data_IF_199133417925
#
_entry.id   IF_199133417925
#
_cell.length_a   1.000
_cell.length_b   1.000
_cell.length_c   1.000
_cell.angle_alpha   90.00
_cell.angle_beta   90.00
_cell.angle_gamma   90.00
#
_symmetry.space_group_name_H-M   'P 1'
#
loop_
_entity.id
_entity.type
_entity.pdbx_description
1 polymer ?
#
# COMPACT_ATOMS: atom_id res chain seq x y z
N UNK A 1 -64.67 -28.46 -30.99
CA UNK A 1 -63.22 -28.55 -30.37
C UNK A 1 -62.34 -28.41 -31.43
N UNK A 2 -61.43 -27.03 -30.74
CA UNK A 2 -61.01 -26.30 -31.51
C UNK A 2 -59.44 -26.43 -30.82
N UNK A 3 -58.37 -26.99 -31.77
CA UNK A 3 -57.16 -27.20 -31.41
C UNK A 3 -56.21 -25.63 -32.04
N UNK A 4 -55.62 -25.01 -30.49
CA UNK A 4 -54.56 -24.22 -31.40
C UNK A 4 -53.80 -23.59 -29.81
N UNK A 5 -53.35 -23.79 -29.09
CA UNK A 5 -51.50 -23.85 -29.91
C UNK A 5 -50.33 -22.45 -29.28
N UNK A 6 -50.52 -22.71 -28.15
CA UNK A 6 -49.67 -21.70 -27.25
C UNK A 6 -47.83 -22.42 -26.59
N UNK A 7 -47.32 -22.26 -28.24
CA UNK A 7 -45.69 -22.42 -27.29
C UNK A 7 -44.71 -21.34 -26.39
N UNK A 8 -44.89 -21.46 -25.28
CA UNK A 8 -44.38 -20.24 -24.54
C UNK A 8 -42.94 -20.67 -24.45
N UNK A 9 -42.23 -19.65 -24.94
CA UNK A 9 -40.61 -19.47 -25.57
C UNK A 9 -40.19 -19.21 -23.87
N UNK A 10 -39.41 -20.17 -23.96
CA UNK A 10 -38.26 -19.88 -22.77
C UNK A 10 -37.06 -18.72 -23.12
N UNK A 11 -37.36 -17.79 -22.55
CA UNK A 11 -36.41 -16.34 -22.22
C UNK A 11 -35.38 -16.68 -21.35
N UNK A 12 -34.01 -17.36 -21.96
CA UNK A 12 -33.10 -17.51 -21.24
C UNK A 12 -32.48 -16.43 -21.42
N UNK A 13 -32.35 -15.61 -20.21
CA UNK A 13 -31.23 -14.39 -19.86
C UNK A 13 -30.48 -14.66 -19.63
N UNK A 14 -29.19 -14.85 -20.71
CA UNK A 14 -28.13 -14.36 -21.07
C UNK A 14 -27.92 -13.06 -20.84
N UNK A 15 -27.67 -13.16 -19.54
CA UNK A 15 -27.17 -11.27 -19.24
C UNK A 15 -25.82 -11.53 -19.37
N UNK A 16 -25.61 -10.33 -20.38
CA UNK A 16 -24.12 -9.65 -21.06
C UNK A 16 -23.24 -9.62 -19.85
N UNK A 17 -22.46 -10.44 -20.09
CA UNK A 17 -20.84 -9.45 -19.19
C UNK A 17 -20.73 -8.36 -19.81
N UNK A 18 -21.09 -6.98 -18.79
CA UNK A 18 -20.80 -5.98 -19.65
C UNK A 18 -19.22 -6.06 -19.91
N UNK A 19 -18.71 -5.60 -21.23
CA UNK A 19 -17.94 -5.32 -21.94
C UNK A 19 -16.73 -4.37 -21.00
N UNK A 20 -15.89 -5.09 -19.94
CA UNK A 20 -14.78 -4.21 -19.63
C UNK A 20 -13.72 -3.73 -20.28
N UNK A 21 -14.22 -2.73 -21.26
CA UNK A 21 -13.21 -2.14 -22.37
C UNK A 21 -12.42 -1.32 -20.80
N UNK A 22 -10.85 -1.90 -20.92
CA UNK A 22 -10.06 -1.78 -20.12
C UNK A 22 -9.30 -0.67 -20.43
N UNK A 23 -9.60 0.72 -19.23
CA UNK A 23 -8.79 1.53 -19.71
C UNK A 23 -7.68 1.89 -19.17
N UNK A 24 -6.88 1.93 -20.99
CA UNK A 24 -5.64 2.04 -20.73
C UNK A 24 -4.86 2.90 -19.88
N UNK A 25 -5.18 3.88 -19.26
CA UNK A 25 -4.45 4.79 -18.24
C UNK A 25 -4.27 4.06 -17.47
N UNK A 26 -5.53 2.43 -16.96
CA UNK A 26 -5.15 2.23 -15.41
C UNK A 26 -4.34 1.13 -15.19
N UNK A 27 -3.96 0.74 -16.45
CA UNK A 27 -2.97 -0.15 -16.54
C UNK A 27 -1.70 0.43 -16.71
N UNK A 28 -1.30 1.73 -17.55
CA UNK A 28 -0.59 2.03 -17.24
C UNK A 28 0.44 2.54 -15.91
N UNK A 29 -0.73 3.26 -15.16
CA UNK A 29 -0.77 3.97 -13.72
C UNK A 29 -0.64 2.58 -12.95
N UNK A 30 -0.79 1.12 -13.15
CA UNK A 30 -0.83 0.25 -12.11
C UNK A 30 0.69 -0.42 -12.67
N UNK A 31 0.69 -0.41 -13.93
CA UNK A 31 2.63 -0.86 -14.26
C UNK A 31 3.33 0.20 -13.28
N UNK A 32 3.31 1.32 -13.42
CA UNK A 32 3.94 1.98 -13.12
C UNK A 32 4.04 2.32 -11.08
N UNK A 33 2.86 1.58 -10.71
CA UNK A 33 2.64 1.22 -9.03
C UNK A 33 3.74 0.55 -9.34
N UNK A 34 3.21 -1.01 -10.39
CA UNK A 34 4.14 -1.72 -9.91
C UNK A 34 6.04 -1.77 -9.98
N UNK A 35 6.25 -1.10 -10.59
CA UNK A 35 7.44 -0.91 -10.88
C UNK A 35 8.03 -0.27 -9.95
N UNK A 36 7.46 0.75 -9.13
CA UNK A 36 7.52 1.97 -7.68
C UNK A 36 7.55 0.83 -6.79
N UNK A 37 7.07 0.06 -6.40
CA UNK A 37 7.03 -1.06 -5.54
C UNK A 37 8.31 -1.92 -5.28
N UNK A 38 8.92 -2.67 -6.92
CA UNK A 38 9.64 -2.99 -7.25
C UNK A 38 10.87 -2.40 -6.72
N UNK A 39 10.90 -1.70 -7.24
CA UNK A 39 12.59 -0.24 -6.88
C UNK A 39 12.77 -0.21 -5.50
N UNK A 40 11.96 0.30 -5.07
CA UNK A 40 11.47 0.31 -3.56
C UNK A 40 12.23 -0.22 -2.70
N UNK A 41 11.47 -1.81 -3.16
CA UNK A 41 12.14 -3.42 -2.35
C UNK A 41 13.40 -2.85 -2.86
N UNK A 42 13.95 -2.74 -3.84
CA UNK A 42 15.31 -3.04 -3.89
C UNK A 42 16.24 -1.90 -3.26
N UNK A 43 15.86 -0.37 -2.73
CA UNK A 43 16.29 0.73 -2.37
C UNK A 43 16.13 0.40 -1.03
N UNK A 44 15.41 -0.02 -0.30
CA UNK A 44 15.36 -1.33 0.79
C UNK A 44 16.36 -1.78 1.12
N UNK A 45 16.07 -2.40 0.44
CA UNK A 45 17.36 -3.60 0.25
C UNK A 45 18.90 -3.32 0.31
N UNK A 46 19.23 -2.39 -0.25
CA UNK A 46 20.39 -1.44 -0.50
C UNK A 46 20.72 -1.00 0.73
N UNK A 47 19.64 -0.10 1.22
CA UNK A 47 19.26 0.80 2.45
C UNK A 47 19.92 -0.14 4.28
N UNK A 48 19.39 -1.28 3.78
CA UNK A 48 19.46 -2.43 5.29
C UNK A 48 20.81 -3.19 5.08
N UNK A 49 21.44 -3.49 3.64
CA UNK A 49 22.76 -3.38 3.93
C UNK A 49 23.84 -3.02 4.17
N UNK A 50 23.82 -1.71 3.07
CA UNK A 50 24.75 -1.14 3.31
C UNK A 50 25.07 0.07 4.35
N UNK A 51 23.72 0.73 4.05
CA UNK A 51 23.41 1.83 5.32
C UNK A 51 23.38 1.69 6.43
N UNK A 52 22.71 0.74 7.18
CA UNK A 52 22.01 0.31 8.37
C UNK A 52 23.32 -0.96 8.92
N UNK A 53 24.15 -1.17 7.93
CA UNK A 53 25.54 -2.22 8.20
C UNK A 53 26.20 -2.28 9.60
N UNK A 54 26.01 -2.94 10.07
CA UNK A 54 26.43 -3.16 11.49
C UNK A 54 28.01 -3.42 11.32
N UNK A 55 28.73 -2.38 11.65
CA UNK A 55 29.83 -2.13 11.79
C UNK A 55 30.65 -2.24 13.29
N UNK A 56 29.95 -2.01 14.56
CA UNK A 56 29.77 -2.35 15.98
C UNK A 56 28.17 -2.70 16.23
N UNK A 57 27.72 -3.56 17.05
CA UNK A 57 26.91 -3.97 17.22
C UNK A 57 26.49 -3.23 18.60
N UNK A 58 27.70 -2.94 19.18
CA UNK A 58 26.96 -2.50 20.65
C UNK A 58 27.22 -0.90 20.49
N UNK A 59 27.34 -0.26 20.04
CA UNK A 59 27.20 1.15 19.46
C UNK A 59 25.82 1.88 19.39
N UNK A 60 25.27 2.54 20.43
CA UNK A 60 24.33 3.20 20.43
C UNK A 60 24.18 3.88 18.96
N UNK A 61 24.66 3.78 17.99
CA UNK A 61 24.15 3.80 16.26
C UNK A 61 23.78 2.88 15.91
N UNK A 62 24.71 1.80 15.95
CA UNK A 62 24.42 0.48 15.55
C UNK A 62 22.14 0.29 16.21
N UNK A 63 22.21 0.36 17.37
CA UNK A 63 21.06 0.08 18.04
C UNK A 63 20.15 0.45 17.73
N UNK A 64 20.43 2.11 17.24
CA UNK A 64 19.52 2.69 17.00
C UNK A 64 18.89 2.60 15.58
N UNK A 65 20.22 2.20 14.51
CA UNK A 65 19.78 1.53 13.20
C UNK A 65 18.86 0.63 13.35
N UNK A 66 19.41 -0.58 14.09
CA UNK A 66 18.77 -2.27 14.24
C UNK A 66 17.40 -1.26 14.35
N UNK A 67 16.57 -0.74 15.59
CA UNK A 67 15.14 -0.48 15.87
C UNK A 67 14.71 0.16 14.38
N UNK A 68 15.65 1.12 13.88
CA UNK A 68 14.69 2.15 12.67
C UNK A 68 14.48 1.11 11.60
N UNK A 69 15.95 -0.06 11.16
CA UNK A 69 15.69 -1.09 9.92
C UNK A 69 14.36 -1.96 10.68
N UNK A 70 14.03 -2.76 12.07
CA UNK A 70 13.02 -3.79 12.12
C UNK A 70 11.86 -2.59 12.03
N UNK A 71 11.52 -1.47 12.84
CA UNK A 71 10.58 -0.98 12.30
C UNK A 71 9.87 -0.63 11.29
N UNK A 72 10.70 -0.50 9.96
CA UNK A 72 10.56 -0.34 9.07
C UNK A 72 10.47 -1.43 8.52
N UNK A 73 10.96 -2.94 8.58
CA UNK A 73 10.12 -3.74 8.22
C UNK A 73 9.15 -4.36 8.24
N UNK A 74 8.63 -4.29 9.64
CA UNK A 74 7.26 -4.72 10.05
C UNK A 74 6.51 -3.86 9.16
N UNK A 75 6.57 -2.35 9.07
CA UNK A 75 5.69 -1.75 8.13
C UNK A 75 5.29 -1.88 6.76
N UNK A 76 6.29 -1.87 6.29
CA UNK A 76 6.69 -2.71 4.86
C UNK A 76 5.62 -3.50 5.15
N UNK A 77 5.59 -4.88 5.60
CA UNK A 77 5.03 -5.89 5.61
C UNK A 77 3.46 -5.77 5.94
N UNK A 78 3.42 -4.63 6.54
CA UNK A 78 1.67 -4.32 6.78
C UNK A 78 1.24 -4.06 5.96
N UNK A 79 1.76 -2.99 5.39
CA UNK A 79 1.12 -2.65 4.06
C UNK A 79 1.24 -3.17 2.98
N UNK A 80 2.20 -4.22 2.70
CA UNK A 80 2.31 -5.58 1.59
C UNK A 80 1.03 -6.36 1.52
N UNK A 81 0.31 -6.61 3.34
CA UNK A 81 -0.80 -7.54 3.88
C UNK A 81 -1.63 -6.62 3.28
N UNK A 82 -2.15 -5.50 3.63
CA UNK A 82 -3.02 -4.77 3.64
C UNK A 82 -3.44 -4.61 1.28
N UNK A 83 -2.43 -4.77 1.11
CA UNK A 83 -2.50 -4.64 -0.83
C UNK A 83 -2.62 -5.84 -0.86
N UNK A 84 -2.64 -7.18 -0.26
CA UNK A 84 -2.48 -8.50 -0.94
C UNK A 84 -4.59 -8.35 -0.34
N UNK A 85 -4.75 -8.16 0.32
CA UNK A 85 -5.81 -8.27 1.15
C UNK A 85 -6.80 -7.03 -0.14
N UNK A 86 -6.52 -5.85 0.09
CA UNK A 86 -7.23 -5.25 -1.00
C UNK A 86 -7.70 -5.87 -2.34
N UNK A 87 -6.35 -6.65 -3.48
CA UNK A 87 -6.58 -7.17 -4.24
C UNK A 87 -7.33 -8.09 -4.44
N UNK A 88 -6.87 -8.85 -3.08
CA UNK A 88 -8.05 -10.00 -3.42
C UNK A 88 -9.55 -10.18 -3.39
N UNK A 89 -9.93 -9.45 -2.33
CA UNK A 89 -11.17 -8.99 -1.63
C UNK A 89 -11.77 -8.04 -2.47
N UNK A 90 -11.41 -7.06 -2.82
CA UNK A 90 -12.41 -5.37 -3.57
C UNK A 90 -12.01 -6.20 -4.91
N UNK A 91 -10.69 -6.31 -5.67
CA UNK A 91 -10.33 -6.34 -7.18
C UNK A 91 -10.04 -7.62 -7.54
N UNK A 92 -10.51 -8.77 -6.59
CA UNK A 92 -10.86 -10.39 -7.02
C UNK A 92 -10.14 -10.50 -8.18
N UNK A 93 -8.57 -10.64 -7.41
CA UNK A 93 -7.63 -10.65 -7.95
C UNK A 93 -7.25 -9.93 -9.18
N UNK A 94 -6.16 -10.73 -10.10
CA UNK A 94 -5.66 -9.48 -10.84
C UNK A 94 -5.92 -10.57 -12.66
N UNK A 95 -6.04 -9.73 -13.60
CA UNK A 95 -6.15 -10.00 -14.91
C UNK A 95 -5.07 -10.36 -15.57
N UNK A 96 -5.29 -11.86 -16.01
CA UNK A 96 -4.28 -12.56 -16.56
C UNK A 96 -2.84 -11.59 -17.60
N UNK A 97 -3.22 -10.88 -18.30
CA UNK A 97 -2.05 -10.62 -19.08
C UNK A 97 -2.00 -9.04 -18.64
N UNK A 98 -2.39 -7.85 -18.46
CA UNK A 98 -2.33 -6.40 -17.60
C UNK A 98 -1.92 -6.43 -16.45
N UNK A 99 -2.38 -7.63 -15.69
CA UNK A 99 -2.27 -7.86 -13.77
C UNK A 99 -2.75 -6.74 -13.10
N UNK A 100 -3.60 -6.27 -14.09
CA UNK A 100 -4.43 -4.88 -13.38
C UNK A 100 -5.19 -6.16 -12.56
N UNK A 101 -6.13 -5.58 -11.08
CA UNK A 101 -7.15 -5.79 -10.76
C UNK A 101 -8.04 -5.75 -11.56
N UNK A 102 -9.26 -6.89 -11.91
CA UNK A 102 -10.45 -7.16 -12.05
C UNK A 102 -11.17 -6.22 -11.93
N UNK A 103 -11.46 -5.52 -10.86
CA UNK A 103 -12.45 -4.40 -10.57
C UNK A 103 -11.13 -3.55 -10.09
N UNK A 104 -10.74 -2.67 -10.79
CA UNK A 104 -9.85 -1.60 -10.32
C UNK A 104 -10.84 -0.12 -9.78
N UNK A 105 -11.77 -0.09 -10.10
CA UNK A 105 -12.81 1.06 -9.83
C UNK A 105 -13.67 0.21 -8.65
N UNK A 106 -13.15 -0.41 -7.74
CA UNK A 106 -14.13 -1.12 -6.75
C UNK A 106 -14.07 -0.12 -5.76
N UNK A 107 -15.18 0.04 -4.65
CA UNK A 107 -14.99 1.18 -3.54
C UNK A 107 -16.03 0.76 -2.58
N UNK A 108 -16.66 0.30 -2.50
CA UNK A 108 -17.35 -0.28 -1.53
C UNK A 108 -16.63 -1.26 -0.24
N UNK A 109 -16.22 -2.30 -1.00
CA UNK A 109 -15.28 -3.46 -0.69
C UNK A 109 -13.73 -3.12 -0.18
N UNK A 110 -13.36 -2.10 -1.26
CA UNK A 110 -12.17 -1.23 -0.84
C UNK A 110 -12.42 -0.31 0.59
N UNK A 111 -13.24 0.69 0.51
CA UNK A 111 -13.68 1.44 1.88
C UNK A 111 -13.95 0.63 2.91
N UNK A 112 -14.66 -0.66 2.56
CA UNK A 112 -14.83 -1.44 3.86
C UNK A 112 -13.56 -2.01 4.59
N UNK A 113 -12.43 -2.33 4.19
CA UNK A 113 -11.29 -3.35 4.16
C UNK A 113 -10.63 -2.05 5.00
N UNK A 114 -10.60 -0.58 4.39
CA UNK A 114 -9.48 0.37 5.08
C UNK A 114 -10.03 0.78 5.88
N UNK A 115 -11.28 1.06 6.24
CA UNK A 115 -11.48 1.48 7.68
C UNK A 115 -11.73 0.30 8.41
N UNK A 116 -11.30 -0.78 8.69
CA UNK A 116 -11.09 -1.83 9.12
C UNK A 116 -9.70 -1.63 9.87
N UNK A 117 -8.53 -1.84 8.79
CA UNK A 117 -7.01 -1.81 8.60
C UNK A 117 -6.42 -0.72 9.10
N UNK A 118 -6.90 0.42 8.38
CA UNK A 118 -5.96 1.48 8.23
C UNK A 118 -5.60 2.16 9.95
N UNK A 119 -7.16 2.17 10.92
CA UNK A 119 -6.76 2.03 12.22
C UNK A 119 -5.18 1.92 12.93
N UNK A 120 -5.25 0.49 12.25
CA UNK A 120 -4.04 -0.15 13.46
C UNK A 120 -2.67 0.24 12.41
N UNK A 121 -2.32 0.56 11.15
CA UNK A 121 -1.47 0.88 10.59
C UNK A 121 -0.89 2.36 10.94
N UNK A 122 -2.16 3.17 11.03
CA UNK A 122 -2.27 4.69 11.46
C UNK A 122 -1.49 4.68 12.71
N UNK A 123 -1.91 3.76 13.71
CA UNK A 123 -0.65 3.47 15.03
C UNK A 123 0.54 2.86 15.01
N UNK A 124 0.91 2.09 13.86
CA UNK A 124 1.92 1.73 13.71
C UNK A 124 3.01 2.65 13.19
N UNK A 125 2.19 3.62 11.94
CA UNK A 125 3.27 4.81 11.39
C UNK A 125 2.91 5.59 12.65
N UNK A 126 2.35 6.43 13.68
CA UNK A 126 2.68 7.48 14.56
C UNK A 126 3.41 6.84 15.68
N UNK A 127 3.74 5.83 16.03
CA UNK A 127 4.85 4.90 16.94
C UNK A 127 6.22 5.08 16.27
N UNK A 128 6.19 4.75 14.36
CA UNK A 128 7.21 4.91 13.94
C UNK A 128 8.02 6.47 13.94
N UNK A 129 7.11 7.08 13.78
CA UNK A 129 7.73 8.90 13.61
C UNK A 129 8.04 9.24 14.67
N UNK A 130 7.43 8.68 16.28
CA UNK A 130 8.18 9.25 17.69
C UNK A 130 9.50 8.36 18.00
N UNK A 131 9.57 6.90 17.51
CA UNK A 131 11.02 6.67 17.33
C UNK A 131 11.87 7.62 17.08
N UNK A 132 11.84 8.14 15.38
CA UNK A 132 12.48 8.17 14.85
C UNK A 132 12.67 10.20 15.18
N UNK A 133 12.07 10.77 15.84
CA UNK A 133 12.02 12.18 16.60
C UNK A 133 12.93 11.71 18.04
N UNK A 134 12.86 10.35 18.68
CA UNK A 134 13.50 10.35 19.58
C UNK A 134 15.04 9.86 19.30
N UNK A 135 15.28 9.22 18.57
CA UNK A 135 16.68 8.87 17.97
C UNK A 135 17.42 9.88 17.92
N UNK A 136 16.71 10.84 16.49
CA UNK A 136 17.55 11.98 16.02
C UNK A 136 17.13 13.44 16.95
N UNK A 137 16.65 13.13 18.30
CA UNK A 137 16.42 14.56 19.28
C UNK A 137 17.85 15.78 19.24
N UNK A 138 18.71 14.90 19.35
CA UNK A 138 20.13 15.56 19.75
C UNK A 138 20.53 15.71 18.50
N UNK A 139 20.10 15.85 17.02
CA UNK A 139 20.77 16.50 15.92
C UNK A 139 19.77 16.95 15.18
N UNK A 140 19.83 18.17 14.58
CA UNK A 140 18.79 18.75 13.35
C UNK A 140 18.50 18.16 12.30
N UNK A 141 16.83 17.62 12.72
CA UNK A 141 16.20 16.60 11.90
C UNK A 141 15.01 17.50 10.53
N UNK A 142 15.34 17.45 9.43
CA UNK A 142 14.24 17.91 8.61
C UNK A 142 12.62 18.04 9.10
N UNK A 143 11.93 17.96 8.48
CA UNK A 143 10.49 17.85 8.80
C UNK A 143 10.22 16.78 8.00
N UNK A 144 9.86 15.86 9.10
CA UNK A 144 9.59 14.28 8.81
C UNK A 144 7.97 14.15 8.22
N UNK A 145 7.89 13.45 7.26
CA UNK A 145 6.76 13.13 7.38
C UNK A 145 5.66 12.70 8.18
N UNK A 146 4.61 13.29 8.79
CA UNK A 146 3.79 12.57 10.00
C UNK A 146 2.02 12.19 9.27
N UNK A 147 1.89 11.26 9.80
CA UNK A 147 0.20 10.78 9.59
C UNK A 147 -0.62 10.99 11.19
N UNK A 148 -0.54 12.55 11.43
CA UNK A 148 -1.56 12.75 12.89
C UNK A 148 -2.68 13.11 12.18
N UNK A 149 -3.82 12.76 12.98
CA UNK A 149 -5.12 12.84 12.66
C UNK A 149 -5.83 11.54 12.39
N UNK A 150 -6.97 11.38 11.67
CA UNK A 150 -7.49 10.27 10.59
C UNK A 150 -6.79 9.87 9.73
N UNK A 151 -6.36 9.01 9.71
CA UNK A 151 -5.50 8.89 7.91
C UNK A 151 -6.69 8.20 7.11
N UNK A 152 -7.78 7.67 7.49
CA UNK A 152 -8.78 7.01 6.57
C UNK A 152 -9.04 7.90 5.47
N UNK A 153 -9.73 8.89 6.72
CA UNK A 153 -10.28 10.47 5.96
C UNK A 153 -9.46 11.10 4.95
N UNK A 154 -8.38 10.94 5.60
CA UNK A 154 -7.37 11.94 4.58
C UNK A 154 -6.87 11.44 3.37
N UNK A 155 -7.01 10.18 3.43
CA UNK A 155 -6.11 9.53 2.32
C UNK A 155 -6.92 8.42 1.42
N UNK A 156 -8.11 7.78 1.72
CA UNK A 156 -8.45 6.65 1.67
C UNK A 156 -10.29 6.78 1.44
N UNK A 157 -10.71 8.16 2.31
CA UNK A 157 -11.65 8.58 2.10
C UNK A 157 -12.73 8.24 0.49
N UNK A 158 -13.86 7.69 -0.03
CA UNK A 158 -14.26 7.75 -1.68
C UNK A 158 -13.08 7.60 -2.37
N UNK A 159 -12.53 6.59 -2.60
CA UNK A 159 -11.14 6.11 -3.45
C UNK A 159 -11.37 4.92 -3.41
N UNK A 160 -11.20 4.67 -5.39
CA UNK A 160 -11.38 3.46 -5.79
C UNK A 160 -9.69 2.65 -5.12
N UNK A 161 -10.39 1.15 -5.68
CA UNK A 161 -8.67 0.55 -5.35
C UNK A 161 -7.18 0.76 -5.62
N UNK A 162 -7.36 1.64 -6.98
CA UNK A 162 -6.53 1.80 -7.65
C UNK A 162 -5.63 3.23 -6.94
N UNK A 163 -6.72 4.03 -6.20
CA UNK A 163 -6.21 5.38 -5.81
C UNK A 163 -5.94 5.02 -4.57
N UNK A 164 -6.79 3.90 -4.00
CA UNK A 164 -5.58 3.25 -2.47
C UNK A 164 -4.63 2.75 -2.29
N UNK A 165 -4.53 1.35 -3.66
CA UNK A 165 -2.88 0.96 -3.87
C UNK A 165 -2.16 2.55 -3.87
N UNK A 166 -1.99 3.02 -4.73
CA UNK A 166 -1.37 4.49 -4.69
C UNK A 166 -1.20 5.00 -3.95
N UNK A 167 -2.31 5.93 -2.66
CA UNK A 167 -1.68 6.03 -1.49
C UNK A 167 -0.95 4.91 -0.57
N UNK A 168 -1.28 4.58 -0.54
CA UNK A 168 -0.32 2.90 0.10
C UNK A 168 0.99 3.15 -0.37
N UNK A 169 1.35 2.72 -1.30
CA UNK A 169 2.96 3.23 -2.28
C UNK A 169 3.34 4.31 -1.61
N UNK A 170 2.84 5.82 -1.74
CA UNK A 170 3.43 6.99 -1.62
C UNK A 170 3.11 6.77 0.43
N UNK A 171 2.69 6.12 1.58
CA UNK A 171 2.96 5.99 2.32
C UNK A 171 3.84 5.06 3.08
N UNK A 172 4.28 4.53 1.96
CA UNK A 172 5.41 3.49 1.34
C UNK A 172 6.64 4.31 1.22
N UNK A 173 7.10 5.02 0.40
CA UNK A 173 7.96 6.09 0.14
C UNK A 173 8.03 7.26 1.36
N UNK A 174 7.03 7.34 2.24
CA UNK A 174 7.53 8.24 2.95
C UNK A 174 7.86 7.47 4.79
N UNK A 175 7.75 6.41 4.46
CA UNK A 175 8.36 5.43 5.35
C UNK A 175 9.83 5.45 5.17
N UNK A 176 10.14 5.26 3.85
CA UNK A 176 11.46 4.66 3.31
C UNK A 176 12.16 6.28 3.67
N UNK A 177 11.37 6.99 3.41
CA UNK A 177 12.38 8.74 3.16
C UNK A 177 12.65 8.97 4.67
N UNK A 178 12.00 9.25 5.24
CA UNK A 178 12.02 9.39 6.83
C UNK A 178 13.14 8.34 7.46
N UNK A 179 13.02 7.22 7.40
CA UNK A 179 14.12 6.41 8.00
C UNK A 179 15.38 6.89 7.76
N UNK A 180 15.88 7.20 6.21
CA UNK A 180 17.06 7.00 5.57
C UNK A 180 17.43 8.61 5.77
N UNK A 181 16.83 9.80 6.40
CA UNK A 181 16.98 11.36 6.77
C UNK A 181 17.63 10.67 8.03
N UNK A 182 16.80 10.02 8.98
CA UNK A 182 17.51 10.11 10.38
C UNK A 182 18.29 9.37 10.34
N UNK A 183 18.32 7.90 10.01
CA UNK A 183 19.54 7.04 9.87
C UNK A 183 21.33 7.92 9.25
N UNK A 184 20.82 9.07 8.37
CA UNK A 184 22.12 9.31 7.70
C UNK A 184 22.42 10.83 9.10
N UNK A 185 21.54 11.34 9.40
CA UNK A 185 22.14 12.29 10.59
C UNK A 185 22.34 11.99 12.06
N UNK A 186 22.11 10.43 12.46
CA UNK A 186 22.34 10.16 13.48
C UNK A 186 23.24 9.42 13.09
N UNK A 187 24.60 9.16 12.43
CA UNK A 187 25.87 8.19 12.08
C UNK A 187 26.79 9.39 12.05
N UNK A 188 26.70 10.38 12.13
CA UNK A 188 28.17 10.97 12.51
C UNK A 188 27.79 11.67 13.90
#
# INVERSE_FOLDING_TARGET
MKLFGLLLMIFVFLGCESDQTTDLRQIEVYQVLQEATIKQRKDFEYFTKVILKDLHPDSLVSQNNLRIKNMVIQLMADIQLLEKELLTKAGKGTQPDTKLPKRPNETQVTATTLQAKIPALGKALNQYVTLLKKIGKEVPLPDLKTWEGNLYARYFEGTTLIESLVALEQIRNDVWHNANLVSQRTSY
#
